data_IF_770660498646
#
_entry.id   IF_770660498646
#
_cell.length_a   1.000
_cell.length_b   1.000
_cell.length_c   1.000
_cell.angle_alpha   90.00
_cell.angle_beta   90.00
_cell.angle_gamma   90.00
#
_symmetry.space_group_name_H-M   'P 1'
#
loop_
_entity.id
_entity.type
_entity.pdbx_description
1 polymer ?
#
# COMPACT_ATOMS: atom_id res chain seq x y z
N UNK A 1 12.64 -26.63 -23.48
CA UNK A 1 12.49 -26.56 -22.09
C UNK A 1 11.36 -26.11 -21.40
N UNK A 2 10.48 -26.57 -21.01
CA UNK A 2 9.58 -25.88 -20.20
C UNK A 2 10.52 -25.30 -18.81
N UNK A 3 10.34 -24.25 -18.93
CA UNK A 3 11.05 -23.49 -17.35
C UNK A 3 9.81 -23.86 -16.76
N UNK A 4 10.99 -24.40 -15.36
CA UNK A 4 10.06 -24.74 -14.01
C UNK A 4 9.85 -23.97 -13.33
N UNK A 5 8.60 -22.77 -13.35
CA UNK A 5 7.93 -22.44 -12.81
C UNK A 5 7.76 -22.38 -11.17
N UNK A 6 8.55 -21.73 -10.47
CA UNK A 6 8.51 -21.52 -8.77
C UNK A 6 7.04 -20.95 -8.49
N UNK A 7 7.00 -21.06 -7.30
CA UNK A 7 5.61 -20.60 -6.31
C UNK A 7 5.47 -19.13 -6.20
N UNK A 8 6.83 -18.39 -6.83
CA UNK A 8 7.13 -16.89 -6.64
C UNK A 8 6.46 -16.68 -7.90
N UNK A 9 6.88 -17.06 -8.84
CA UNK A 9 6.24 -16.55 -10.34
C UNK A 9 4.98 -16.49 -10.32
N UNK A 10 4.17 -17.22 -9.72
CA UNK A 10 2.87 -17.43 -10.10
C UNK A 10 2.53 -16.40 -8.67
N UNK A 11 2.75 -16.12 -7.98
CA UNK A 11 1.93 -14.64 -6.58
C UNK A 11 2.88 -13.60 -7.85
N UNK A 12 3.96 -13.38 -8.81
CA UNK A 12 4.10 -11.87 -9.55
C UNK A 12 3.07 -12.15 -10.64
N UNK A 13 2.97 -13.29 -11.46
CA UNK A 13 1.80 -13.26 -12.17
C UNK A 13 0.14 -13.05 -11.77
N UNK A 14 -0.06 -13.27 -10.55
CA UNK A 14 -1.35 -13.34 -9.72
C UNK A 14 -1.14 -11.23 -9.21
N UNK A 15 0.12 -10.89 -8.37
CA UNK A 15 0.26 -9.40 -8.34
C UNK A 15 -0.35 -8.56 -8.92
N UNK A 16 0.90 -9.26 -10.31
CA UNK A 16 0.12 -7.76 -11.84
C UNK A 16 -1.15 -8.29 -12.18
N UNK A 17 -1.90 -9.68 -12.35
CA UNK A 17 -3.29 -9.84 -12.70
C UNK A 17 -3.93 -8.66 -11.58
N UNK A 18 -3.97 -8.57 -10.66
CA UNK A 18 -4.61 -8.07 -9.25
C UNK A 18 -4.34 -6.45 -9.66
N UNK A 19 -3.52 -5.98 -9.89
CA UNK A 19 -2.83 -4.74 -10.21
C UNK A 19 -3.64 -4.04 -11.33
N UNK A 20 -3.78 -4.94 -12.71
CA UNK A 20 -4.28 -4.70 -13.80
C UNK A 20 -5.83 -4.54 -14.17
N UNK A 21 -5.75 -5.58 -13.70
CA UNK A 21 -7.49 -5.58 -13.73
C UNK A 21 -8.84 -6.40 -12.39
N UNK A 22 -7.88 -5.96 -11.18
CA UNK A 22 -8.33 -6.25 -9.83
C UNK A 22 -8.52 -7.69 -9.36
N UNK A 23 -9.64 -8.39 -8.49
CA UNK A 23 -9.51 -9.90 -8.19
C UNK A 23 -10.10 -10.89 -8.97
N UNK A 24 -11.13 -10.22 -9.94
CA UNK A 24 -11.38 -10.72 -11.15
C UNK A 24 -10.60 -11.10 -11.93
N UNK A 25 -9.69 -10.45 -12.34
CA UNK A 25 -8.30 -10.96 -13.11
C UNK A 25 -7.54 -12.10 -12.42
N UNK A 26 -7.32 -12.30 -11.17
CA UNK A 26 -6.79 -13.28 -11.15
C UNK A 26 -7.24 -14.87 -11.67
N UNK A 27 -7.27 -14.80 -12.29
CA UNK A 27 -7.71 -16.45 -12.85
C UNK A 27 -7.00 -17.72 -13.16
N UNK A 28 -6.98 -18.35 -12.73
CA UNK A 28 -5.63 -19.13 -12.75
C UNK A 28 -5.82 -19.70 -14.15
N UNK A 29 -7.05 -20.02 -15.26
CA UNK A 29 -6.52 -20.43 -16.45
C UNK A 29 -5.61 -19.41 -17.25
N UNK A 30 -6.12 -17.69 -16.72
CA UNK A 30 -5.21 -16.55 -17.34
C UNK A 30 -3.62 -16.79 -17.02
N UNK A 31 -3.50 -16.88 -15.48
CA UNK A 31 -2.70 -16.87 -15.37
C UNK A 31 -1.29 -17.77 -15.80
N UNK A 32 -1.84 -18.87 -15.94
CA UNK A 32 -1.59 -20.02 -16.43
C UNK A 32 -1.11 -19.65 -18.01
N UNK A 33 -1.73 -18.96 -18.94
CA UNK A 33 -1.89 -18.64 -19.89
C UNK A 33 -0.45 -17.62 -20.48
N UNK A 34 -0.50 -16.73 -19.26
CA UNK A 34 0.61 -15.79 -19.01
C UNK A 34 2.20 -15.78 -18.72
N UNK A 35 1.77 -17.50 -18.49
CA UNK A 35 3.14 -17.96 -17.81
C UNK A 35 3.67 -19.15 -18.86
N UNK A 36 3.27 -19.27 -19.56
CA UNK A 36 3.03 -20.36 -20.52
C UNK A 36 3.40 -21.66 -20.11
N UNK A 37 2.47 -21.97 -19.47
CA UNK A 37 2.04 -23.44 -18.49
C UNK A 37 1.01 -24.17 -18.72
N UNK A 38 0.54 -24.91 -18.34
CA UNK A 38 -0.86 -25.99 -18.16
C UNK A 38 -1.14 -25.13 -16.66
N UNK A 39 -2.66 -25.49 -16.99
CA UNK A 39 -3.59 -25.17 -15.63
C UNK A 39 -2.85 -26.13 -14.48
N UNK A 40 -2.69 -27.49 -14.71
CA UNK A 40 -2.01 -28.43 -13.97
C UNK A 40 -0.59 -27.93 -12.85
N UNK A 41 -0.15 -27.41 -13.64
CA UNK A 41 0.96 -26.94 -13.11
C UNK A 41 0.76 -25.57 -11.65
N UNK A 42 0.06 -24.77 -11.74
CA UNK A 42 -0.72 -24.02 -10.53
C UNK A 42 -0.95 -25.36 -9.49
N UNK A 43 -1.79 -26.30 -9.88
CA UNK A 43 -1.52 -27.26 -8.43
C UNK A 43 -0.65 -27.92 -7.68
N UNK A 44 0.32 -27.76 -8.25
CA UNK A 44 1.24 -28.13 -7.47
C UNK A 44 2.09 -27.01 -6.40
N UNK A 45 1.54 -26.01 -6.45
CA UNK A 45 1.91 -24.58 -5.84
C UNK A 45 0.90 -24.58 -4.94
N UNK A 46 -0.50 -24.52 -5.16
CA UNK A 46 -1.73 -23.95 -4.64
C UNK A 46 -2.77 -24.71 -4.80
N UNK A 47 -3.51 -25.14 -3.32
CA UNK A 47 -4.84 -26.07 -3.06
C UNK A 47 -5.77 -25.56 -4.17
N UNK A 48 -6.16 -23.88 -4.18
CA UNK A 48 -7.15 -23.23 -5.20
C UNK A 48 -6.86 -21.63 -5.42
N UNK A 49 -7.61 -21.26 -6.45
CA UNK A 49 -7.46 -19.57 -6.24
C UNK A 49 -7.65 -18.88 -4.98
N UNK A 50 -8.07 -19.28 -3.68
CA UNK A 50 -8.60 -18.99 -2.68
C UNK A 50 -7.43 -18.90 -1.89
N UNK A 51 -6.75 -19.81 -1.94
CA UNK A 51 -5.29 -19.73 -1.45
C UNK A 51 -4.70 -19.01 -1.53
N UNK A 52 -4.23 -18.48 -3.21
CA UNK A 52 -3.30 -17.70 -3.80
C UNK A 52 -4.02 -16.34 -3.21
N UNK A 53 -5.35 -15.97 -3.22
CA UNK A 53 -5.78 -15.02 -3.29
C UNK A 53 -5.69 -14.20 -1.77
N UNK A 54 -5.57 -15.36 -0.87
CA UNK A 54 -5.27 -15.07 0.74
C UNK A 54 -3.88 -15.16 1.14
N UNK A 55 -2.69 -15.14 0.68
CA UNK A 55 -1.45 -14.90 0.78
C UNK A 55 -1.65 -13.47 -0.38
N UNK A 56 -1.75 -13.35 -1.00
CA UNK A 56 -1.98 -11.73 -1.86
C UNK A 56 -2.77 -10.86 -1.09
N UNK A 57 -3.24 -11.05 0.17
CA UNK A 57 -4.12 -10.61 0.83
C UNK A 57 -3.11 -9.99 1.89
N UNK A 58 -2.63 -11.29 2.53
CA UNK A 58 -1.56 -11.41 3.92
C UNK A 58 0.36 -10.19 3.46
N UNK A 59 -0.11 -10.87 2.47
CA UNK A 59 1.28 -9.73 1.49
C UNK A 59 1.13 -8.42 1.85
N UNK A 60 0.08 -8.23 1.30
CA UNK A 60 -0.49 -6.57 1.41
C UNK A 60 -0.19 -5.62 2.93
N UNK A 61 -1.12 -6.83 4.02
CA UNK A 61 -1.30 -6.42 5.42
C UNK A 61 -0.12 -6.06 6.16
N UNK A 62 1.53 -6.60 5.06
CA UNK A 62 2.21 -6.84 6.08
C UNK A 62 3.46 -5.63 4.84
N UNK A 63 3.06 -5.21 4.05
CA UNK A 63 3.91 -4.48 3.23
C UNK A 63 4.31 -3.11 3.55
N UNK A 64 3.11 -2.73 4.30
CA UNK A 64 3.80 -1.31 4.86
C UNK A 64 4.87 -1.43 6.02
N UNK A 65 4.35 -2.48 7.13
CA UNK A 65 5.28 -2.87 8.32
C UNK A 65 6.71 -3.13 7.59
N UNK A 66 7.24 -3.82 6.71
CA UNK A 66 8.23 -4.56 6.13
C UNK A 66 9.40 -3.29 5.46
N UNK A 67 8.68 -2.40 4.69
CA UNK A 67 9.43 -1.33 4.22
C UNK A 67 9.44 0.05 4.86
N UNK A 68 7.91 0.18 5.44
CA UNK A 68 8.30 1.66 5.77
C UNK A 68 8.97 2.18 7.23
N UNK A 69 8.65 1.30 8.16
CA UNK A 69 8.87 1.21 9.74
C UNK A 69 10.17 1.44 9.78
N UNK A 70 11.02 0.13 9.16
CA UNK A 70 12.64 -0.01 9.09
C UNK A 70 13.12 1.13 9.10
N UNK A 71 12.50 1.86 7.70
CA UNK A 71 13.37 3.17 7.68
C UNK A 71 12.92 3.84 8.20
N UNK A 72 11.57 3.95 9.17
CA UNK A 72 11.66 5.34 10.11
C UNK A 72 11.79 5.00 11.32
N UNK A 73 13.48 3.72 11.68
CA UNK A 73 13.51 3.09 12.50
C UNK A 73 14.70 4.58 13.71
N UNK A 74 14.62 4.75 14.99
CA UNK A 74 15.36 5.54 15.37
C UNK A 74 14.43 7.05 15.28
N UNK A 75 13.76 7.36 14.06
CA UNK A 75 13.33 8.53 14.08
C UNK A 75 12.20 8.61 14.97
N UNK A 76 11.54 9.94 15.29
CA UNK A 76 10.46 10.49 16.07
C UNK A 76 9.54 11.84 15.31
N UNK A 77 8.56 11.93 15.77
CA UNK A 77 7.77 13.56 15.67
C UNK A 77 8.38 13.79 14.36
N UNK A 78 8.62 15.24 14.41
CA UNK A 78 8.40 15.68 12.68
C UNK A 78 10.09 15.06 12.25
N UNK A 79 11.01 14.58 12.24
CA UNK A 79 12.07 14.07 11.47
C UNK A 79 10.96 12.59 11.19
N UNK A 80 10.69 11.80 11.87
CA UNK A 80 9.98 10.86 11.11
C UNK A 80 9.07 11.08 10.01
N UNK A 81 7.99 12.57 10.14
CA UNK A 81 7.12 12.47 9.52
C UNK A 81 7.60 12.86 8.57
N UNK A 82 8.79 14.06 8.64
CA UNK A 82 9.69 14.30 6.97
C UNK A 82 10.09 13.41 6.58
N UNK A 83 10.53 12.20 7.22
CA UNK A 83 11.12 10.67 6.26
C UNK A 83 10.23 9.99 5.30
N UNK A 84 8.81 10.21 6.22
CA UNK A 84 7.79 9.02 5.60
C UNK A 84 7.33 9.87 4.52
N UNK A 85 6.93 11.44 4.95
CA UNK A 85 6.57 12.34 3.36
C UNK A 85 7.79 11.82 2.11
N UNK A 86 8.97 12.14 2.33
CA UNK A 86 10.02 11.43 1.33
C UNK A 86 10.02 10.29 0.90
N UNK A 87 9.52 9.24 1.81
CA UNK A 87 9.60 8.02 0.91
C UNK A 87 8.18 7.96 0.42
N UNK A 88 6.89 8.10 0.94
CA UNK A 88 5.84 8.57 -0.10
C UNK A 88 6.01 9.25 -1.46
N UNK A 89 6.82 10.05 -1.84
CA UNK A 89 7.11 10.39 -2.66
C UNK A 89 8.32 9.84 -3.89
N UNK A 90 9.21 9.02 -3.51
CA UNK A 90 9.98 7.81 -4.03
C UNK A 90 8.73 6.59 -4.43
N UNK A 91 8.14 6.45 -3.70
CA UNK A 91 7.44 5.10 -3.87
C UNK A 91 6.22 5.70 -5.00
N UNK A 92 5.99 6.60 -5.37
CA UNK A 92 4.89 7.05 -6.25
C UNK A 92 5.25 6.93 -7.17
N UNK A 93 6.57 7.25 -8.10
CA UNK A 93 6.74 6.27 -9.49
C UNK A 93 7.09 4.93 -9.14
N UNK A 94 7.33 4.40 -8.44
CA UNK A 94 7.51 2.63 -8.51
C UNK A 94 5.96 2.08 -8.38
N UNK A 95 4.86 2.56 -8.46
CA UNK A 95 3.11 2.32 -9.07
C UNK A 95 3.71 1.73 -10.30
N UNK A 96 4.39 1.76 -11.31
CA UNK A 96 5.00 1.38 -12.22
C UNK A 96 5.49 0.16 -12.59
N UNK A 97 6.11 -0.24 -11.43
CA UNK A 97 6.74 -1.45 -11.04
C UNK A 97 5.92 -2.08 -9.93
N UNK A 98 4.96 -2.03 -9.64
CA UNK A 98 4.19 -3.09 -8.94
C UNK A 98 4.10 -2.95 -7.58
N UNK A 99 4.67 -2.09 -6.60
CA UNK A 99 4.47 -1.76 -5.22
C UNK A 99 3.37 -1.17 -4.64
N UNK A 100 2.80 0.16 -5.80
CA UNK A 100 1.85 0.84 -5.10
C UNK A 100 0.43 0.20 -5.55
N UNK A 101 0.29 -0.39 -6.51
CA UNK A 101 -1.26 -0.53 -6.92
C UNK A 101 -1.69 -1.43 -6.21
N UNK A 102 -0.74 -2.21 -5.13
CA UNK A 102 -1.77 -3.30 -3.92
C UNK A 102 -2.82 -2.30 -3.36
N UNK A 103 -2.96 -1.36 -2.86
CA UNK A 103 -3.62 -0.57 -1.81
C UNK A 103 -5.34 -0.18 -2.94
N UNK A 104 -4.66 0.61 -4.10
CA UNK A 104 -5.88 0.71 -4.67
C UNK A 104 -6.73 -0.56 -5.56
N UNK A 105 -5.72 -1.68 -5.73
CA UNK A 105 -6.75 -2.72 -5.98
C UNK A 105 -7.43 -3.57 -4.96
N UNK A 106 -6.59 -3.46 -3.54
CA UNK A 106 -7.31 -4.29 -2.59
C UNK A 106 -8.32 -3.49 -1.87
N UNK A 107 -8.42 -2.45 -1.90
CA UNK A 107 -9.26 -1.42 -1.80
C UNK A 107 -10.82 -1.39 -2.62
N UNK A 108 -10.48 -1.71 -3.89
CA UNK A 108 -11.85 -2.29 -4.88
C UNK A 108 -12.36 -3.22 -4.22
N UNK A 109 -10.92 -4.39 -4.21
CA UNK A 109 -11.96 -5.86 -3.78
C UNK A 109 -12.39 -5.46 -2.75
N UNK A 110 -11.52 -4.66 -1.39
CA UNK A 110 -12.84 -4.65 -0.21
C UNK A 110 -14.04 -4.68 -0.71
N UNK A 111 -14.44 -3.25 -1.40
CA UNK A 111 -15.41 -3.17 -1.60
C UNK A 111 -16.83 -3.85 -1.99
N UNK A 112 -16.33 -4.69 -2.37
CA UNK A 112 -17.10 -5.98 -3.32
C UNK A 112 -16.84 -7.41 -2.11
N UNK A 113 -16.27 -7.58 -1.01
CA UNK A 113 -16.32 -8.69 -0.35
C UNK A 113 -16.12 -8.39 1.25
N UNK A 114 -16.93 -7.94 1.89
CA UNK A 114 -17.31 -7.95 3.74
C UNK A 114 -15.81 -8.25 4.45
N UNK A 115 -15.51 -9.98 4.41
CA UNK A 115 -14.13 -10.22 4.90
C UNK A 115 -12.87 -9.46 4.21
N UNK A 116 -12.81 -9.14 3.15
CA UNK A 116 -11.63 -8.34 2.91
C UNK A 116 -11.84 -7.00 3.30
N UNK A 117 -12.96 -6.17 3.49
CA UNK A 117 -13.22 -5.15 4.22
C UNK A 117 -13.17 -4.77 5.28
N UNK A 118 -13.12 -5.87 6.33
CA UNK A 118 -13.18 -6.09 7.20
C UNK A 118 -11.23 -6.19 7.65
N UNK A 119 -11.02 -7.22 6.76
CA UNK A 119 -9.52 -7.01 7.30
C UNK A 119 -8.56 -5.61 6.75
N UNK A 120 -9.07 -5.19 5.55
CA UNK A 120 -8.24 -4.09 5.41
C UNK A 120 -8.74 -2.91 6.51
N UNK A 121 -9.44 -2.52 7.26
CA UNK A 121 -9.96 -1.74 8.15
C UNK A 121 -9.43 -2.00 9.37
N UNK A 122 -9.21 -3.46 9.97
CA UNK A 122 -8.14 -3.85 10.75
C UNK A 122 -6.82 -3.75 10.08
N UNK A 123 -6.22 -3.43 8.90
CA UNK A 123 -4.75 -3.42 8.70
C UNK A 123 -4.58 -1.35 8.61
N UNK A 124 -5.70 -0.65 8.05
CA UNK A 124 -5.47 0.69 7.99
C UNK A 124 -5.35 1.29 9.60
N UNK A 125 -6.38 0.71 10.79
CA UNK A 125 -6.12 1.01 11.75
C UNK A 125 -4.77 0.61 12.81
N UNK A 126 -4.39 -0.51 12.16
CA UNK A 126 -2.72 -0.38 12.86
C UNK A 126 -1.92 0.04 12.36
N UNK A 127 -2.04 0.79 11.19
CA UNK A 127 -0.80 1.75 9.92
C UNK A 127 -0.89 2.51 10.66
N UNK A 128 -2.33 3.40 11.04
CA UNK A 128 -2.27 4.76 11.55
C UNK A 128 -1.46 4.86 13.02
N UNK A 129 -2.21 3.82 13.77
CA UNK A 129 -1.86 3.53 15.54
C UNK A 129 -0.25 3.84 15.36
N UNK A 130 0.38 2.99 14.64
CA UNK A 130 1.95 2.80 14.27
C UNK A 130 2.20 4.15 14.02
N UNK A 131 1.99 4.66 12.87
CA UNK A 131 2.29 5.81 12.30
C UNK A 131 2.33 7.13 13.30
N UNK A 132 1.17 6.93 14.08
CA UNK A 132 1.08 7.96 15.25
C UNK A 132 1.92 7.77 16.54
N UNK A 133 2.15 6.49 16.81
CA UNK A 133 3.29 6.56 17.77
C UNK A 133 4.44 6.83 17.44
N UNK A 134 5.10 7.17 15.93
CA UNK A 134 6.50 7.65 15.61
C UNK A 134 6.53 8.84 15.25
N UNK A 135 5.37 9.45 14.79
CA UNK A 135 5.14 10.84 14.69
C UNK A 135 4.99 11.67 15.68
N UNK A 136 3.96 11.10 16.59
CA UNK A 136 3.51 11.65 18.26
C UNK A 136 2.79 12.84 17.79
N UNK A 137 1.99 12.47 16.90
CA UNK A 137 0.89 13.48 16.76
C UNK A 137 -0.36 12.91 15.83
N UNK A 138 -1.46 13.15 16.40
CA UNK A 138 -2.39 12.20 15.87
C UNK A 138 -3.38 12.78 15.05
N UNK A 139 -3.49 14.23 14.67
CA UNK A 139 -4.42 14.79 13.76
C UNK A 139 -3.34 14.92 12.35
N UNK A 140 -2.11 15.17 12.92
CA UNK A 140 -0.97 15.02 11.47
C UNK A 140 -0.96 13.87 10.80
N UNK A 141 -0.39 13.02 11.45
CA UNK A 141 -0.86 10.88 11.28
C UNK A 141 -2.14 11.09 10.35
N UNK A 142 -3.18 11.33 10.75
CA UNK A 142 -4.75 11.42 10.19
C UNK A 142 -4.65 12.33 8.89
N UNK A 143 -3.89 13.58 8.56
CA UNK A 143 -4.04 14.43 7.25
C UNK A 143 -3.22 13.55 6.33
N UNK A 144 -2.16 12.86 6.53
CA UNK A 144 -1.21 12.18 5.92
C UNK A 144 -1.74 11.02 5.60
N UNK A 145 -2.32 10.30 6.31
CA UNK A 145 -3.21 9.16 5.41
C UNK A 145 -4.12 9.32 4.58
N UNK A 146 -4.89 10.78 5.31
CA UNK A 146 -5.94 10.85 4.11
C UNK A 146 -5.18 11.47 2.86
N UNK A 147 -4.50 12.29 2.39
CA UNK A 147 -3.61 12.88 1.50
C UNK A 147 -3.43 11.07 0.57
N UNK A 148 -2.83 10.19 1.62
CA UNK A 148 -2.22 8.92 0.69
C UNK A 148 -3.50 8.67 0.18
N UNK A 149 -4.40 7.75 0.80
CA UNK A 149 -5.45 7.35 0.18
C UNK A 149 -6.34 8.62 -0.72
N UNK A 150 -6.53 9.67 -0.37
CA UNK A 150 -6.92 10.38 -1.80
C UNK A 150 -5.78 10.34 -3.09
N UNK A 151 -4.44 10.47 -3.02
CA UNK A 151 -3.59 9.91 -3.85
C UNK A 151 -3.55 8.40 -4.71
N UNK A 152 -4.14 7.55 -3.59
CA UNK A 152 -4.40 6.46 -4.11
C UNK A 152 -5.30 6.13 -5.04
N UNK A 153 -6.91 6.81 -4.77
CA UNK A 153 -8.04 6.90 -5.12
C UNK A 153 -8.31 7.39 -6.76
N UNK A 154 -7.56 8.58 -6.56
CA UNK A 154 -7.42 9.34 -7.18
C UNK A 154 -6.57 8.90 -8.72
N UNK A 155 -5.31 8.15 -8.27
CA UNK A 155 -4.53 7.84 -9.33
C UNK A 155 -5.05 6.93 -9.57
N UNK A 156 -5.66 6.01 -9.59
CA UNK A 156 -6.60 5.05 -10.75
C UNK A 156 -7.41 5.55 -11.54
N UNK A 157 -8.08 6.52 -11.26
CA UNK A 157 -9.62 7.08 -11.86
C UNK A 157 -8.32 8.27 -13.07
N UNK A 158 -6.94 8.38 -12.34
CA UNK A 158 -6.26 9.79 -13.33
C UNK A 158 -4.69 9.74 -13.36
N UNK A 159 -4.38 8.65 -14.40
CA UNK A 159 -2.98 8.55 -13.92
C UNK A 159 -2.36 9.44 -13.28
N UNK A 160 -2.59 10.24 -14.83
CA UNK A 160 -1.71 11.61 -14.65
C UNK A 160 -1.41 12.38 -13.61
N UNK A 161 -2.67 12.62 -12.87
CA UNK A 161 -2.25 13.22 -11.17
C UNK A 161 -1.25 12.41 -10.54
N UNK A 162 -0.88 11.64 -10.79
CA UNK A 162 0.68 10.99 -10.16
C UNK A 162 1.97 11.75 -9.88
N UNK A 163 1.76 12.79 -10.80
CA UNK A 163 2.90 14.06 -11.39
C UNK A 163 2.76 14.97 -9.90
N UNK A 164 1.22 15.30 -9.59
CA UNK A 164 1.18 16.19 -8.90
C UNK A 164 1.46 15.64 -7.40
N UNK A 165 1.75 14.82 -7.31
CA UNK A 165 2.08 14.22 -5.84
C UNK A 165 3.26 14.56 -5.30
N UNK A 166 4.16 15.03 -5.88
CA UNK A 166 5.49 15.38 -5.22
C UNK A 166 5.23 16.80 -4.62
N UNK A 167 4.42 17.87 -5.52
CA UNK A 167 3.94 19.31 -5.11
C UNK A 167 3.07 19.15 -3.86
N UNK A 168 2.21 18.13 -4.01
CA UNK A 168 1.13 18.16 -2.35
C UNK A 168 2.03 17.79 -1.04
N UNK A 169 3.21 16.64 -1.38
CA UNK A 169 3.90 16.69 -0.08
C UNK A 169 5.35 17.80 0.09
N UNK A 170 5.72 18.23 -1.06
CA UNK A 170 6.43 19.96 -0.88
C UNK A 170 5.55 20.72 0.48
N UNK A 171 4.26 20.84 -0.38
CA UNK A 171 3.06 21.92 0.13
C UNK A 171 2.95 21.24 1.49
N UNK A 172 2.68 19.93 2.04
CA UNK A 172 2.84 19.45 3.37
C UNK A 172 3.78 19.88 4.24
N UNK A 173 5.25 19.51 3.92
CA UNK A 173 6.36 19.83 4.40
C UNK A 173 6.64 20.95 4.57
N UNK A 174 5.81 22.03 4.04
CA UNK A 174 5.86 23.57 4.71
C UNK A 174 5.02 23.45 5.40
N UNK A 175 3.18 22.97 5.58
CA UNK A 175 2.64 23.32 6.90
C UNK A 175 2.86 22.94 7.97
N UNK A 176 4.16 21.50 7.92
CA UNK A 176 4.55 21.29 9.01
C UNK A 176 6.40 21.35 9.34
N UNK A 177 6.30 22.26 9.67
CA UNK A 177 7.65 22.50 9.58
C UNK A 177 8.56 21.74 10.93
N UNK A 178 9.59 21.51 11.04
CA UNK A 178 10.03 20.84 11.58
C UNK A 178 10.14 21.22 13.19
N UNK A 179 10.09 22.83 13.58
CA UNK A 179 10.45 23.15 14.82
C UNK A 179 8.70 23.71 15.46
N UNK A 180 7.66 23.29 15.25
CA UNK A 180 6.90 23.53 15.67
C UNK A 180 6.87 23.43 17.22
N UNK A 181 6.89 24.40 18.22
CA UNK A 181 6.93 24.64 19.64
C UNK A 181 5.25 24.21 19.61
N UNK A 182 4.44 23.50 20.35
CA UNK A 182 3.19 23.63 21.09
C UNK A 182 3.25 25.01 21.74
N UNK A 183 2.78 26.29 21.40
CA UNK A 183 2.37 27.19 22.42
C UNK A 183 1.06 26.60 22.98
N UNK A 184 1.81 26.32 24.37
CA UNK A 184 0.41 26.16 25.01
C UNK A 184 -0.14 28.18 25.11
N UNK A 185 -1.29 28.15 24.96
CA UNK A 185 -2.05 28.87 25.36
C UNK A 185 -2.60 28.67 26.74
N UNK A 186 -1.70 29.30 27.57
CA UNK A 186 -1.90 29.17 29.01
C UNK A 186 -3.10 30.00 28.83
N UNK A 187 -4.49 29.93 29.48
CA UNK A 187 -5.57 30.34 29.75
C UNK A 187 -4.98 30.37 31.09
N UNK A 188 -4.75 31.65 31.19
CA UNK A 188 -5.13 32.26 32.45
C UNK A 188 -6.45 32.31 33.22
N UNK A 189 -6.75 32.10 33.96
CA UNK A 189 -7.73 32.22 34.86
C UNK A 189 -8.89 33.78 35.06
#
# INVERSE_FOLDING_TARGET
>A
MAKDLNRDDWLKAARMALLNGGVEAVRVEKLARNLHVTKGSFYWHFKDREELLEILLREWERELLKDIIPRLKGRRGPKALRLLLRLMVKRAPLSEVGILPSDAAVFTWASMSPDVARRVHRAERKRVELLTRIIGDPERTEIVYLVWLGFVARGQRVPSSRKVFPQIVRAMLKLFPAGGQRRHAKRKA
#
